data_IF_928722737550
#
_entry.id   IF_928722737550
#
_cell.length_a   1.000
_cell.length_b   1.000
_cell.length_c   1.000
_cell.angle_alpha   90.00
_cell.angle_beta   90.00
_cell.angle_gamma   90.00
#
_symmetry.space_group_name_H-M   'P 1'
#
loop_
_entity.id
_entity.type
_entity.pdbx_description
1 polymer ?
#
# COMPACT_ATOMS: atom_id res chain seq x y z
N UNK A 1 -26.09 -0.05 -1.62
CA UNK A 1 -25.35 -1.95 -2.79
C UNK A 1 -24.58 -1.25 -3.06
N UNK A 2 -23.49 -0.11 -3.30
CA UNK A 2 -22.46 0.54 -3.95
C UNK A 2 -21.19 0.09 -3.00
N UNK A 3 -21.45 0.19 -1.53
CA UNK A 3 -20.66 -0.86 -0.48
C UNK A 3 -20.72 -2.23 -0.48
N UNK A 4 -21.29 -2.95 -1.08
CA UNK A 4 -21.08 -4.30 -1.26
C UNK A 4 -20.46 -4.66 -2.21
N UNK A 5 -20.58 -4.00 -3.64
CA UNK A 5 -19.70 -4.43 -4.62
C UNK A 5 -18.07 -4.00 -4.32
N UNK A 6 -17.73 -2.23 -3.91
CA UNK A 6 -16.85 -2.19 -3.23
C UNK A 6 -16.04 -2.56 -2.28
N UNK A 7 -16.64 -3.35 -1.43
CA UNK A 7 -16.26 -4.59 -0.25
C UNK A 7 -16.11 -5.66 -1.16
N UNK A 8 -15.60 -5.97 -2.35
CA UNK A 8 -15.37 -6.99 -3.22
C UNK A 8 -14.23 -6.63 -3.87
N UNK A 9 -14.31 -5.61 -4.67
CA UNK A 9 -12.95 -4.83 -5.03
C UNK A 9 -12.06 -4.72 -4.60
N UNK A 10 -12.30 -4.26 -3.05
CA UNK A 10 -11.65 -3.65 -2.16
C UNK A 10 -11.06 -5.11 -1.62
N UNK A 11 -11.74 -6.36 -1.38
CA UNK A 11 -10.34 -7.26 -1.04
C UNK A 11 -9.57 -7.98 -2.54
N UNK A 12 -9.68 -7.58 -3.50
CA UNK A 12 -9.17 -7.68 -4.54
C UNK A 12 -7.73 -6.83 -4.73
N UNK A 13 -7.66 -5.52 -4.52
CA UNK A 13 -6.66 -5.17 -4.73
C UNK A 13 -5.87 -5.45 -3.41
N UNK A 14 -6.11 -5.83 -1.90
CA UNK A 14 -5.09 -5.84 -1.26
C UNK A 14 -4.44 -7.33 -1.29
N UNK A 15 -5.09 -8.45 -1.69
CA UNK A 15 -5.18 -9.84 -2.10
C UNK A 15 -3.85 -9.74 -3.38
N UNK A 16 -4.52 -8.73 -4.47
CA UNK A 16 -3.28 -8.67 -5.09
C UNK A 16 -1.86 -8.00 -5.18
N UNK A 17 -1.64 -6.95 -4.00
CA UNK A 17 -0.84 -6.76 -3.64
C UNK A 17 0.10 -7.61 -2.83
N UNK A 18 -0.57 -7.94 -2.10
CA UNK A 18 0.05 -9.21 -1.23
C UNK A 18 0.66 -10.66 -2.36
N UNK A 19 -0.08 -10.69 -2.94
CA UNK A 19 -0.05 -11.63 -3.77
C UNK A 19 1.27 -11.31 -4.80
N UNK A 20 0.94 -10.48 -5.65
CA UNK A 20 2.10 -10.17 -6.55
C UNK A 20 3.39 -9.68 -6.36
N UNK A 21 3.37 -8.59 -5.16
CA UNK A 21 4.85 -8.75 -4.34
C UNK A 21 5.01 -10.02 -3.64
N UNK A 22 4.57 -10.74 -3.23
CA UNK A 22 5.19 -11.73 -2.80
C UNK A 22 5.84 -12.77 -3.93
N UNK A 23 5.20 -13.07 -4.97
CA UNK A 23 5.71 -13.86 -6.20
C UNK A 23 6.99 -13.14 -6.68
N UNK A 24 7.32 -11.91 -6.82
CA UNK A 24 8.12 -11.19 -7.35
C UNK A 24 9.60 -11.11 -6.73
N UNK A 25 9.51 -11.20 -5.14
CA UNK A 25 10.81 -11.27 -3.93
C UNK A 25 11.17 -12.33 -3.73
N UNK A 26 12.38 -13.17 -3.76
CA UNK A 26 12.75 -13.99 -2.60
C UNK A 26 13.66 -13.67 -1.58
N UNK A 27 13.39 -12.54 -1.52
CA UNK A 27 13.58 -11.65 0.42
C UNK A 27 12.21 -11.03 0.73
N UNK A 28 12.39 -10.92 1.92
CA UNK A 28 11.04 -10.29 2.56
C UNK A 28 11.13 -9.00 2.13
N UNK A 29 12.69 -8.33 2.50
CA UNK A 29 13.04 -6.96 1.70
C UNK A 29 13.09 -6.94 0.21
N UNK A 30 12.71 -7.42 -0.66
CA UNK A 30 12.50 -7.66 -1.92
C UNK A 30 10.73 -7.96 -2.18
N UNK A 31 10.14 -8.57 -1.35
CA UNK A 31 8.93 -8.55 -1.34
C UNK A 31 8.38 -6.94 -0.95
N UNK A 32 9.09 -6.70 0.19
CA UNK A 32 8.40 -4.91 0.36
C UNK A 32 8.37 -4.08 -0.41
N UNK A 33 9.61 -4.01 -1.62
CA UNK A 33 10.01 -3.29 -2.19
C UNK A 33 9.14 -3.73 -3.54
N UNK A 34 9.14 -4.61 -3.96
CA UNK A 34 7.76 -5.15 -4.90
C UNK A 34 7.01 -4.72 -5.00
N UNK A 35 7.01 -4.10 -3.82
CA UNK A 35 4.79 -3.40 -3.89
C UNK A 35 5.10 -2.63 -4.66
N UNK A 36 5.52 -1.37 -4.64
CA UNK A 36 6.25 -0.53 -5.44
C UNK A 36 5.64 -1.08 -6.73
N UNK A 37 6.62 -1.85 -7.52
CA UNK A 37 6.48 -2.30 -8.69
C UNK A 37 5.06 -3.02 -8.81
N UNK A 38 4.49 -3.56 -8.20
CA UNK A 38 3.00 -3.87 -8.78
C UNK A 38 2.51 -2.86 -8.90
N UNK A 39 2.44 -1.50 -7.61
CA UNK A 39 1.89 -0.24 -8.13
C UNK A 39 2.23 0.20 -9.25
N UNK A 40 3.40 0.28 -9.84
CA UNK A 40 4.04 1.03 -11.04
C UNK A 40 3.48 0.34 -12.32
N UNK A 41 2.81 -0.84 -12.45
CA UNK A 41 2.48 -1.88 -13.63
C UNK A 41 0.84 -1.48 -13.02
N UNK A 42 0.63 -1.31 -12.31
CA UNK A 42 -1.25 -0.93 -11.95
C UNK A 42 -1.38 0.42 -12.32
N UNK A 43 -0.13 1.28 -12.48
CA UNK A 43 -0.62 3.06 -12.47
C UNK A 43 -0.32 3.25 -14.20
N UNK A 44 0.34 2.17 -14.52
CA UNK A 44 0.22 1.98 -15.86
C UNK A 44 -0.67 1.71 -16.90
N UNK A 45 -1.68 0.86 -16.32
CA UNK A 45 -2.79 0.60 -16.65
C UNK A 45 -3.75 1.43 -16.15
N UNK A 46 -4.33 2.57 -17.02
CA UNK A 46 -4.97 3.64 -16.74
C UNK A 46 -6.33 3.37 -16.08
N UNK A 47 -7.08 1.96 -16.83
CA UNK A 47 -8.28 1.58 -17.07
C UNK A 47 -9.01 1.08 -15.63
N UNK A 48 -7.90 1.27 -14.35
CA UNK A 48 -8.45 0.03 -13.13
C UNK A 48 -8.07 1.13 -12.07
N UNK A 49 -7.85 2.28 -12.24
CA UNK A 49 -7.17 3.20 -10.89
C UNK A 49 -8.88 3.30 -9.77
N UNK A 50 -9.20 2.24 -9.24
CA UNK A 50 -10.42 2.27 -8.95
C UNK A 50 -9.75 1.93 -6.87
N UNK A 51 -8.65 1.57 -6.76
CA UNK A 51 -8.10 1.49 -5.66
C UNK A 51 -7.83 3.05 -4.58
N UNK A 52 -8.32 3.99 -5.22
CA UNK A 52 -8.36 5.25 -4.37
C UNK A 52 -9.63 4.96 -3.62
N UNK A 53 -10.53 4.02 -3.52
CA UNK A 53 -11.95 4.14 -3.08
C UNK A 53 -11.52 4.24 -1.57
N UNK A 54 -11.50 3.38 -0.73
CA UNK A 54 -10.99 4.10 0.51
C UNK A 54 -10.51 4.96 1.02
N UNK A 55 -9.09 5.83 0.33
CA UNK A 55 -8.37 6.75 0.66
C UNK A 55 -9.87 8.12 0.62
N UNK A 56 -10.32 7.79 -0.78
CA UNK A 56 -11.65 8.77 -0.76
C UNK A 56 -12.87 8.28 0.27
N UNK A 57 -13.17 7.32 0.46
CA UNK A 57 -14.27 7.42 1.51
C UNK A 57 -13.65 7.44 2.47
N UNK A 58 -12.63 7.06 3.04
CA UNK A 58 -12.02 7.99 4.56
C UNK A 58 -12.11 9.76 4.57
N UNK A 59 -11.90 10.25 3.52
CA UNK A 59 -11.69 11.33 3.10
C UNK A 59 -13.42 12.22 3.15
N UNK A 60 -13.85 11.70 2.26
CA UNK A 60 -15.47 12.26 2.46
C UNK A 60 -16.42 11.65 3.79
N UNK A 61 -16.09 10.88 4.17
CA UNK A 61 -17.05 10.51 5.15
C UNK A 61 -16.27 10.67 6.98
N UNK A 62 -15.04 10.94 6.79
CA UNK A 62 -14.49 11.07 8.15
C UNK A 62 -14.34 9.50 8.48
N UNK A 63 -13.21 9.83 9.37
CA UNK A 63 -12.79 8.81 10.16
C UNK A 63 -13.58 7.81 11.25
N UNK A 64 -14.51 8.71 12.12
CA UNK A 64 -15.87 8.52 13.00
C UNK A 64 -17.17 7.95 12.19
N UNK A 65 -17.16 8.06 10.83
CA UNK A 65 -18.54 7.65 10.41
C UNK A 65 -17.83 6.00 10.20
N UNK A 66 -19.43 5.64 10.32
CA UNK A 66 -19.08 3.94 10.09
C UNK A 66 -18.05 3.35 8.89
N UNK A 67 -18.96 4.18 7.28
CA UNK A 67 -17.57 3.75 6.29
C UNK A 67 -16.26 4.51 6.30
N UNK A 68 -15.88 5.36 7.15
CA UNK A 68 -14.71 5.67 7.32
C UNK A 68 -13.56 5.01 8.27
N UNK A 69 -14.46 4.59 9.32
CA UNK A 69 -13.62 3.13 10.23
C UNK A 69 -13.43 1.90 9.26
N UNK A 70 -14.65 1.51 8.81
CA UNK A 70 -14.11 0.21 7.56
C UNK A 70 -12.99 0.57 6.91
N UNK A 71 -12.87 1.77 6.02
CA UNK A 71 -11.51 2.09 5.32
C UNK A 71 -10.16 2.01 6.12
N UNK A 72 -10.68 2.83 7.46
CA UNK A 72 -9.40 2.24 8.75
C UNK A 72 -8.91 1.32 8.89
N UNK A 73 -9.91 0.43 9.06
CA UNK A 73 -9.79 -1.26 9.40
C UNK A 73 -9.20 -1.77 8.18
N UNK A 74 -9.59 -1.40 7.02
CA UNK A 74 -8.64 -2.09 5.68
C UNK A 74 -7.74 -1.54 5.52
N UNK A 75 -6.88 -0.19 5.70
CA UNK A 75 -5.48 0.64 5.85
C UNK A 75 -4.84 -0.51 7.02
N UNK A 76 -5.32 -0.52 8.10
CA UNK A 76 -4.35 -1.30 8.86
C UNK A 76 -4.61 -2.70 8.32
N UNK A 77 -5.14 -3.24 7.57
CA UNK A 77 -4.80 -4.91 7.00
C UNK A 77 -3.68 -4.26 5.72
N UNK A 78 -3.58 -3.59 5.30
CA UNK A 78 -2.81 -2.95 4.24
C UNK A 78 -1.43 -3.24 5.14
N UNK A 79 -0.86 -2.14 5.90
CA UNK A 79 -0.09 -1.88 7.10
C UNK A 79 0.52 -3.19 7.97
N UNK A 80 -0.40 -4.60 7.74
CA UNK A 80 -0.21 -6.06 8.67
C UNK A 80 0.83 -6.40 7.92
N UNK A 81 0.55 -6.31 6.42
CA UNK A 81 1.13 -7.05 5.40
C UNK A 81 2.34 -6.61 5.60
N UNK A 82 2.78 -5.11 5.58
CA UNK A 82 3.91 -4.47 5.87
C UNK A 82 4.94 -4.92 7.22
N UNK A 83 4.25 -5.13 7.99
CA UNK A 83 4.81 -5.12 9.31
C UNK A 83 5.19 -6.79 9.08
N UNK A 84 4.46 -7.28 8.71
CA UNK A 84 5.13 -8.75 8.69
C UNK A 84 6.38 -9.20 8.06
N UNK A 85 6.35 -8.44 6.86
CA UNK A 85 7.72 -8.53 6.08
C UNK A 85 8.92 -7.73 6.76
N UNK A 86 8.32 -6.46 7.08
CA UNK A 86 9.70 -5.70 8.13
C UNK A 86 10.27 -7.04 9.14
N UNK A 87 9.13 -7.47 9.61
CA UNK A 87 9.61 -8.79 10.91
C UNK A 87 10.65 -9.70 10.20
N UNK A 88 10.16 -10.40 9.08
CA UNK A 88 10.68 -11.42 8.66
C UNK A 88 12.37 -10.86 8.22
N UNK A 89 11.86 -9.61 8.02
CA UNK A 89 13.51 -9.03 7.19
C UNK A 89 14.27 -9.08 8.20
N UNK A 90 13.78 -8.86 9.18
CA UNK A 90 14.57 -8.63 10.56
C UNK A 90 14.75 -6.99 11.02
N UNK A 91 14.03 -5.90 10.73
CA UNK A 91 13.64 -4.85 10.57
C UNK A 91 13.63 -4.17 12.33
N UNK A 92 14.54 -3.28 12.87
CA UNK A 92 14.16 -2.73 13.94
C UNK A 92 12.76 -1.54 14.14
N UNK A 93 12.46 -1.56 14.68
CA UNK A 93 10.60 -0.45 15.00
C UNK A 93 9.90 -0.83 14.16
N UNK A 94 9.66 -2.10 13.99
CA UNK A 94 8.64 -2.43 12.43
C UNK A 94 7.22 -1.52 12.81
N UNK A 95 6.43 -0.89 13.58
CA UNK A 95 5.35 -0.12 13.84
C UNK A 95 5.48 1.22 13.40
N UNK A 96 6.71 1.62 13.68
CA UNK A 96 7.12 3.06 13.14
C UNK A 96 7.61 2.91 11.08
N UNK A 97 8.63 1.65 10.79
CA UNK A 97 8.72 1.51 9.99
C UNK A 97 7.34 1.45 9.05
N UNK A 98 6.24 0.45 9.21
CA UNK A 98 4.91 0.45 8.46
C UNK A 98 3.94 1.25 8.77
N UNK A 99 4.30 2.18 9.65
CA UNK A 99 3.74 3.56 9.14
C UNK A 99 4.56 4.75 8.16
N UNK A 100 5.63 4.78 8.02
CA UNK A 100 6.41 5.54 7.26
C UNK A 100 6.77 4.74 6.37
N UNK A 101 6.38 3.58 5.86
CA UNK A 101 6.38 2.88 4.16
C UNK A 101 4.52 2.72 4.18
N UNK A 102 3.67 2.87 4.93
CA UNK A 102 2.56 2.97 4.32
C UNK A 102 1.98 4.62 4.05
N UNK A 103 2.58 5.72 4.61
CA UNK A 103 2.74 6.85 4.13
C UNK A 103 3.51 7.06 2.16
N UNK A 104 4.63 6.41 2.24
CA UNK A 104 4.57 6.82 0.85
C UNK A 104 3.75 5.64 -0.11
N UNK A 105 3.41 4.87 0.65
CA UNK A 105 2.29 4.18 -0.69
C UNK A 105 1.41 4.86 -0.74
N UNK A 106 0.21 5.50 0.16
CA UNK A 106 -0.68 6.78 0.01
C UNK A 106 -0.25 7.66 -1.03
N UNK A 107 1.15 8.08 -0.51
CA UNK A 107 1.51 9.16 -1.67
C UNK A 107 1.71 8.97 -3.11
N UNK A 108 2.15 7.75 -3.60
CA UNK A 108 2.83 7.18 -4.43
C UNK A 108 1.37 6.94 -5.04
N UNK A 109 0.27 6.57 -4.44
CA UNK A 109 -1.40 6.49 -5.08
C UNK A 109 -1.67 7.97 -5.45
N UNK A 110 -1.37 8.65 -4.33
CA UNK A 110 -2.10 10.61 -4.70
C UNK A 110 -1.25 10.98 -6.00
N UNK A 111 -0.17 10.74 -5.74
CA UNK A 111 0.89 11.53 -7.11
C UNK A 111 0.27 10.62 -8.09
N UNK A 112 0.22 9.65 -8.52
CA UNK A 112 -0.24 8.52 -9.76
C UNK A 112 -2.06 9.13 -10.14
N UNK A 113 -2.69 9.71 -9.16
CA UNK A 113 -3.74 10.27 -9.56
C UNK A 113 -3.78 11.62 -10.15
N UNK A 114 -2.41 12.56 -9.87
CA UNK A 114 -2.08 13.54 -10.13
C UNK A 114 -1.50 13.48 -11.91
N UNK A 115 -1.77 12.30 -12.17
CA UNK A 115 -1.24 11.66 -13.95
C UNK A 115 0.33 11.22 -13.54
N UNK A 116 1.09 11.64 -12.73
CA UNK A 116 2.23 11.00 -12.16
C UNK A 116 2.46 9.15 -12.26
N UNK A 117 2.75 9.06 -14.03
CA UNK A 117 2.90 7.05 -13.69
C UNK A 117 3.87 6.68 -13.13
N UNK A 118 5.32 7.83 -12.92
CA UNK A 118 6.58 7.39 -12.42
C UNK A 118 6.57 7.21 -10.95
N UNK A 119 5.53 7.83 -10.48
CA UNK A 119 5.07 8.19 -8.48
C UNK A 119 5.64 7.08 -8.02
N UNK A 120 5.24 5.32 -7.99
CA UNK A 120 5.99 3.90 -7.29
C UNK A 120 7.08 4.16 -7.52
N UNK A 121 7.98 4.51 -8.59
CA UNK A 121 9.69 4.55 -8.48
C UNK A 121 9.94 5.08 -8.03
N UNK A 122 9.83 6.19 -7.73
CA UNK A 122 10.33 7.25 -6.49
C UNK A 122 10.16 6.83 -5.53
N UNK A 123 8.81 6.28 -5.03
CA UNK A 123 8.24 5.86 -3.63
C UNK A 123 9.29 4.81 -3.26
N UNK A 124 9.59 4.30 -4.37
CA UNK A 124 10.91 3.02 -4.30
C UNK A 124 11.74 2.75 -4.02
N UNK A 125 12.55 4.23 -4.22
CA UNK A 125 13.83 4.83 -3.56
C UNK A 125 13.89 5.24 -2.36
N UNK A 126 12.88 6.09 -2.45
CA UNK A 126 12.55 6.63 -0.88
C UNK A 126 12.24 5.00 -0.09
N UNK A 127 11.92 4.11 -0.05
CA UNK A 127 11.12 2.80 0.30
C UNK A 127 12.83 2.09 0.90
N UNK A 128 13.95 2.15 -0.33
CA UNK A 128 14.70 1.59 0.07
C UNK A 128 15.95 2.05 1.05
N UNK A 129 15.82 3.71 0.98
CA UNK A 129 16.43 4.58 2.30
C UNK A 129 15.88 4.22 3.42
N UNK A 130 14.76 4.14 3.82
CA UNK A 130 13.51 3.60 4.95
C UNK A 130 14.26 2.47 5.62
N UNK A 131 14.54 1.36 4.56
CA UNK A 131 14.48 -0.11 4.94
C UNK A 131 16.21 0.20 5.64
N UNK A 132 17.19 0.82 4.94
CA UNK A 132 18.89 1.23 5.11
C UNK A 132 18.30 1.67 7.07
N UNK A 133 17.28 2.81 7.00
CA UNK A 133 17.41 3.35 8.25
C UNK A 133 16.96 2.26 9.52
N UNK A 134 16.18 1.24 9.62
CA UNK A 134 16.08 0.47 10.53
C UNK A 134 16.17 -1.05 10.23
N UNK A 135 17.76 -1.14 9.72
CA UNK A 135 18.64 -2.03 9.67
C UNK A 135 19.12 -2.68 10.90
N UNK A 136 19.64 -3.39 11.64
CA UNK A 136 20.11 -3.87 12.95
C UNK A 136 21.46 -3.22 13.02
#
# INVERSE_FOLDING_TARGET
>A
MLAVLERREQRWTLGLVEKQSRLRGKTPEEQLLAIFDVFHDWFANRDGFEGCSFINVLLEMGAQHPAGQASVAYLDNIRDIVRQRARAAGLRDVENFARSWHILMKGSIVAAAEGDVEAAQRAKVMARMLIEQHRG
#
